data_IF_515793797416
#
_entry.id   IF_515793797416
#
_cell.length_a   1.000
_cell.length_b   1.000
_cell.length_c   1.000
_cell.angle_alpha   90.00
_cell.angle_beta   90.00
_cell.angle_gamma   90.00
#
_symmetry.space_group_name_H-M   'P 1'
#
loop_
_entity.id
_entity.type
_entity.pdbx_description
1 polymer ?
#
# COMPACT_ATOMS: atom_id res chain seq x y z
N UNK A 1 -15.17 2.74 61.00
CA UNK A 1 -15.30 3.50 60.65
C UNK A 1 -13.73 3.00 60.16
N UNK A 2 -13.03 2.60 59.09
CA UNK A 2 -11.40 2.40 58.92
C UNK A 2 -11.05 2.28 57.34
N UNK A 3 -11.90 1.66 56.48
CA UNK A 3 -11.54 0.90 55.20
C UNK A 3 -10.91 2.05 53.89
N UNK A 4 -11.73 3.48 54.24
CA UNK A 4 -11.46 4.35 53.25
C UNK A 4 -9.91 4.54 52.75
N UNK A 5 -9.51 4.92 53.72
CA UNK A 5 -7.98 5.42 53.78
C UNK A 5 -6.54 4.87 52.68
N UNK A 6 -7.09 3.52 53.23
CA UNK A 6 -5.52 2.69 52.12
C UNK A 6 -5.90 2.75 50.82
N UNK A 7 -6.79 3.10 49.80
CA UNK A 7 -7.48 3.25 48.70
C UNK A 7 -6.54 4.46 48.46
N UNK A 8 -6.74 5.48 49.23
CA UNK A 8 -6.31 6.80 48.57
C UNK A 8 -4.68 6.74 48.27
N UNK A 9 -4.01 6.15 49.21
CA UNK A 9 -2.30 6.24 49.34
C UNK A 9 -1.89 5.45 48.01
N UNK A 10 -2.74 4.37 47.54
CA UNK A 10 -2.10 3.33 45.91
C UNK A 10 -2.78 4.04 45.25
N UNK A 11 -3.48 5.43 44.92
CA UNK A 11 -3.56 6.08 43.40
C UNK A 11 -2.27 7.35 43.64
N UNK A 12 -2.17 7.91 45.13
CA UNK A 12 -1.35 8.95 44.77
C UNK A 12 0.72 8.77 44.35
N UNK A 13 0.55 7.18 45.21
CA UNK A 13 1.64 6.37 44.94
C UNK A 13 2.09 5.95 43.38
N UNK A 14 1.01 5.68 42.68
CA UNK A 14 1.03 5.13 41.53
C UNK A 14 1.03 5.84 40.68
N UNK A 15 0.51 7.37 40.75
CA UNK A 15 0.42 8.57 39.93
C UNK A 15 2.01 9.15 40.19
N UNK A 16 2.52 9.24 41.54
CA UNK A 16 4.00 9.45 41.68
C UNK A 16 5.22 8.99 41.32
N UNK A 17 4.84 7.71 40.66
CA UNK A 17 5.75 6.61 40.42
C UNK A 17 6.08 7.18 38.73
N UNK A 18 7.07 7.81 38.40
CA UNK A 18 7.57 8.15 36.89
C UNK A 18 7.62 7.26 35.88
N UNK A 19 6.69 7.24 35.24
CA UNK A 19 6.11 5.82 34.16
C UNK A 19 7.09 4.95 33.77
N UNK A 20 7.57 4.05 33.68
CA UNK A 20 8.08 3.07 33.30
C UNK A 20 9.21 3.26 31.77
N UNK A 21 9.75 4.09 31.87
CA UNK A 21 10.74 4.49 30.87
C UNK A 21 11.03 2.96 30.05
N UNK A 22 9.76 2.42 29.65
CA UNK A 22 9.81 1.27 28.37
C UNK A 22 10.82 2.11 27.77
N UNK A 23 11.80 1.76 27.31
CA UNK A 23 12.65 2.02 26.29
C UNK A 23 11.41 1.35 24.95
N UNK A 24 11.11 2.35 24.57
CA UNK A 24 10.40 2.83 23.13
C UNK A 24 11.00 2.44 22.15
N UNK A 25 11.35 1.31 22.10
CA UNK A 25 11.96 0.42 20.84
C UNK A 25 10.86 1.14 20.08
N UNK A 26 11.37 1.75 18.93
CA UNK A 26 11.18 2.59 17.76
C UNK A 26 10.83 1.62 16.85
N UNK A 27 9.95 0.72 16.22
CA UNK A 27 9.46 -0.46 15.50
C UNK A 27 9.98 0.43 14.19
N UNK A 28 11.03 0.04 13.90
CA UNK A 28 11.35 0.67 12.34
C UNK A 28 10.73 -0.15 10.94
N UNK A 29 10.23 -1.63 11.48
CA UNK A 29 10.27 -2.09 10.46
C UNK A 29 9.09 -1.34 9.34
N UNK A 30 9.74 -1.48 8.10
CA UNK A 30 9.26 -0.67 6.82
C UNK A 30 7.94 -0.81 7.19
N UNK A 31 6.49 0.57 7.07
CA UNK A 31 5.63 0.11 7.33
C UNK A 31 4.90 0.05 5.54
N UNK A 32 5.69 0.21 4.37
CA UNK A 32 5.26 -0.04 3.18
C UNK A 32 5.63 -1.75 2.56
N UNK A 33 5.19 -2.80 2.39
CA UNK A 33 5.87 -3.65 1.41
C UNK A 33 6.13 -3.40 0.34
N UNK A 34 7.47 -4.15 0.05
CA UNK A 34 8.45 -4.17 -0.75
C UNK A 34 7.48 -4.14 -2.16
N UNK A 35 6.67 -4.76 -2.03
CA UNK A 35 6.07 -5.36 -3.31
C UNK A 35 4.94 -4.33 -3.61
N UNK A 36 4.38 -3.60 -2.86
CA UNK A 36 3.97 -1.94 -3.46
C UNK A 36 4.58 -1.04 -3.83
N UNK A 37 6.14 -1.06 -3.48
CA UNK A 37 7.09 0.04 -3.97
C UNK A 37 7.24 -0.16 -5.30
N UNK A 38 7.60 -1.88 -5.81
CA UNK A 38 7.66 -2.32 -7.45
C UNK A 38 6.43 -2.22 -7.73
N UNK A 39 5.25 -1.97 -7.93
CA UNK A 39 3.73 -2.10 -7.92
C UNK A 39 3.47 -0.54 -8.55
N UNK A 40 4.54 0.60 -7.54
CA UNK A 40 4.06 2.38 -7.52
C UNK A 40 5.39 2.90 -8.84
N UNK A 41 6.41 2.04 -8.85
CA UNK A 41 7.27 2.03 -9.34
C UNK A 41 7.25 1.76 -11.12
N UNK A 42 6.96 0.39 -11.23
CA UNK A 42 6.50 -0.08 -12.44
C UNK A 42 4.92 0.53 -13.10
N UNK A 43 4.14 0.81 -12.27
CA UNK A 43 2.82 1.49 -12.81
C UNK A 43 3.47 2.78 -13.18
N UNK A 44 4.39 3.44 -12.47
CA UNK A 44 5.27 5.15 -12.88
C UNK A 44 5.75 4.85 -14.07
N UNK A 45 6.59 4.13 -14.84
CA UNK A 45 7.14 3.75 -15.55
C UNK A 45 6.20 3.60 -16.72
N UNK A 46 5.19 2.79 -16.52
CA UNK A 46 4.55 2.44 -17.51
C UNK A 46 3.25 3.74 -18.06
N UNK A 47 3.29 4.71 -16.66
CA UNK A 47 2.48 5.92 -17.87
C UNK A 47 3.20 6.49 -18.09
N UNK A 48 4.55 6.34 -17.97
CA UNK A 48 5.43 7.23 -18.33
C UNK A 48 5.99 6.80 -20.16
N UNK A 49 6.27 5.81 -19.89
CA UNK A 49 7.32 4.64 -21.35
C UNK A 49 6.16 3.85 -22.53
N UNK A 50 4.97 4.06 -21.57
CA UNK A 50 3.91 3.13 -22.43
C UNK A 50 3.31 4.14 -23.85
N UNK A 51 2.63 5.17 -23.11
CA UNK A 51 1.97 6.54 -24.41
C UNK A 51 3.45 7.09 -25.02
N UNK A 52 4.38 7.14 -24.36
CA UNK A 52 5.29 8.00 -24.87
C UNK A 52 6.08 7.25 -26.25
N UNK A 53 6.60 5.83 -25.38
CA UNK A 53 6.88 5.06 -26.27
C UNK A 53 6.03 4.73 -27.82
N UNK A 54 4.69 4.79 -27.50
CA UNK A 54 4.11 4.20 -28.27
C UNK A 54 3.60 5.12 -29.30
N UNK A 55 4.12 6.66 -29.32
CA UNK A 55 3.88 7.65 -29.40
C UNK A 55 5.38 7.82 -30.57
N UNK A 56 6.57 7.36 -30.23
CA UNK A 56 7.60 7.76 -31.01
C UNK A 56 7.85 6.26 -32.19
N UNK A 57 7.19 5.36 -31.71
CA UNK A 57 6.85 3.71 -32.25
C UNK A 57 6.14 4.14 -34.06
N UNK A 58 4.83 4.80 -33.63
CA UNK A 58 4.10 5.16 -34.37
C UNK A 58 4.42 6.15 -35.14
N UNK A 59 4.91 7.26 -34.78
CA UNK A 59 5.74 7.99 -35.62
C UNK A 59 6.91 7.40 -36.39
N UNK A 60 7.62 6.88 -35.99
CA UNK A 60 8.57 6.20 -36.60
C UNK A 60 7.99 5.12 -37.49
N UNK A 61 7.44 4.32 -37.63
CA UNK A 61 6.52 3.48 -38.90
C UNK A 61 5.94 4.47 -39.71
N UNK A 62 6.23 5.81 -39.80
CA UNK A 62 5.64 6.53 -40.96
C UNK A 62 4.51 7.16 -41.17
N UNK A 63 3.62 6.60 -39.60
CA UNK A 63 2.41 7.95 -39.46
C UNK A 63 2.61 9.13 -38.94
N UNK A 64 1.43 9.75 -39.34
CA UNK A 64 1.92 11.05 -39.05
C UNK A 64 1.25 11.48 -37.55
N UNK A 65 1.47 12.34 -37.05
CA UNK A 65 1.68 12.55 -35.47
C UNK A 65 -0.16 12.59 -34.54
N UNK A 66 -1.18 12.75 -35.87
CA UNK A 66 -2.42 12.73 -35.51
C UNK A 66 -2.77 11.27 -35.05
N UNK A 67 -2.20 10.25 -36.11
CA UNK A 67 -2.42 9.13 -35.76
C UNK A 67 -1.85 8.72 -34.42
N UNK A 68 -0.32 8.88 -34.39
CA UNK A 68 0.29 8.15 -33.50
C UNK A 68 0.22 8.82 -32.18
N UNK A 69 -0.37 10.25 -31.92
CA UNK A 69 -1.79 10.54 -30.65
C UNK A 69 -2.95 10.14 -30.39
N UNK A 70 -3.60 9.40 -31.25
CA UNK A 70 -4.72 8.56 -30.79
C UNK A 70 -4.10 7.10 -30.42
N UNK A 71 -3.10 6.52 -31.32
CA UNK A 71 -2.62 5.31 -30.80
C UNK A 71 -1.82 5.26 -29.48
N UNK A 72 -1.29 6.58 -29.08
CA UNK A 72 -0.86 6.88 -27.43
C UNK A 72 -1.58 6.99 -26.81
N UNK A 73 -3.26 7.58 -27.19
CA UNK A 73 -4.31 7.78 -26.48
C UNK A 73 -4.62 6.38 -25.88
N UNK A 74 -4.97 5.56 -26.98
CA UNK A 74 -5.53 4.45 -26.55
C UNK A 74 -4.45 3.30 -25.92
N UNK A 75 -3.03 3.31 -25.83
CA UNK A 75 -1.90 3.23 -25.18
C UNK A 75 -2.21 3.56 -23.56
N UNK A 76 -2.05 4.98 -23.27
CA UNK A 76 -2.75 4.98 -22.03
C UNK A 76 -4.01 4.60 -21.43
N UNK A 77 -5.09 4.44 -21.80
CA UNK A 77 -6.31 3.28 -21.37
C UNK A 77 -5.86 2.01 -21.33
N UNK A 78 -5.04 1.37 -22.02
CA UNK A 78 -4.78 0.18 -21.76
C UNK A 78 -3.88 -0.09 -20.48
N UNK A 79 -2.69 1.16 -20.17
CA UNK A 79 -2.42 1.44 -18.81
C UNK A 79 -3.21 1.32 -17.63
N UNK A 80 -4.15 2.43 -17.82
CA UNK A 80 -5.51 2.61 -16.97
C UNK A 80 -5.90 0.84 -17.39
N UNK A 81 -6.64 0.27 -17.51
CA UNK A 81 -7.19 -0.92 -17.61
C UNK A 81 -5.71 -1.75 -16.90
N UNK A 82 -4.74 -1.88 -16.97
CA UNK A 82 -4.00 -2.74 -16.36
C UNK A 82 -3.96 -1.83 -14.63
N UNK A 83 -4.17 -1.12 -14.48
CA UNK A 83 -4.31 -0.59 -13.08
C UNK A 83 -5.25 -1.13 -12.63
N UNK A 84 -6.16 -1.14 -13.45
CA UNK A 84 -7.88 -1.67 -12.60
C UNK A 84 -7.65 -3.48 -12.58
N UNK A 85 -6.93 -3.82 -13.41
CA UNK A 85 -6.54 -5.51 -13.35
C UNK A 85 -5.79 -5.92 -12.28
N UNK A 86 -4.52 -5.08 -12.41
CA UNK A 86 -3.84 -5.36 -10.91
C UNK A 86 -4.39 -5.22 -9.81
N UNK A 87 -5.08 -3.95 -9.35
CA UNK A 87 -5.92 -3.86 -8.08
C UNK A 87 -7.13 -5.15 -7.62
N UNK A 88 -7.54 -5.46 -8.61
CA UNK A 88 -8.66 -6.54 -8.67
C UNK A 88 -7.60 -7.78 -8.28
N UNK A 89 -6.55 -8.12 -8.90
CA UNK A 89 -6.05 -9.43 -8.85
C UNK A 89 -5.22 -8.96 -7.02
N UNK A 90 -4.78 -7.97 -6.66
CA UNK A 90 -4.33 -8.03 -5.11
C UNK A 90 -5.30 -8.21 -4.43
N UNK A 91 -7.41 -7.48 -4.89
CA UNK A 91 -7.85 -7.47 -3.79
C UNK A 91 -8.19 -9.40 -3.77
N UNK A 92 -7.91 -10.21 -4.79
CA UNK A 92 -8.34 -11.19 -4.43
C UNK A 92 -7.57 -12.12 -4.16
N UNK A 93 -6.23 -11.94 -3.71
CA UNK A 93 -5.03 -12.45 -3.16
C UNK A 93 -5.22 -12.25 -1.46
N UNK A 94 -5.46 -11.16 -0.97
CA UNK A 94 -5.79 -10.64 0.12
C UNK A 94 -7.38 -11.16 0.80
N UNK A 95 -8.59 -11.73 -0.26
CA UNK A 95 -9.34 -12.56 0.53
C UNK A 95 -9.42 -14.02 0.28
N UNK A 96 -8.11 -14.23 -0.48
CA UNK A 96 -7.56 -15.43 -0.23
C UNK A 96 -6.86 -15.70 0.77
N UNK A 97 -6.07 -15.09 1.12
CA UNK A 97 -5.14 -14.96 2.63
C UNK A 97 -6.00 -14.55 4.12
N UNK A 98 -7.19 -14.68 3.98
CA UNK A 98 -7.85 -13.92 4.67
C UNK A 98 -8.46 -15.22 5.16
N UNK A 99 -9.22 -15.91 4.13
CA UNK A 99 -9.99 -16.90 4.36
C UNK A 99 -8.97 -18.38 4.75
N UNK A 100 -7.61 -18.58 4.37
CA UNK A 100 -6.46 -19.74 4.74
C UNK A 100 -6.60 -18.93 6.15
N UNK A 101 -6.53 -17.96 6.83
CA UNK A 101 -6.49 -17.61 7.78
C UNK A 101 -7.38 -17.96 8.73
N UNK A 102 -8.46 -18.00 8.74
CA UNK A 102 -9.71 -18.74 9.30
C UNK A 102 -9.54 -19.37 9.24
N UNK A 103 -9.31 -20.61 8.51
CA UNK A 103 -9.39 -22.10 8.13
C UNK A 103 -7.98 -22.47 9.14
N UNK A 104 -7.27 -21.91 9.06
CA UNK A 104 -6.29 -22.02 9.96
C UNK A 104 -5.90 -21.90 11.91
N UNK A 105 -7.56 -21.06 12.03
CA UNK A 105 -7.71 -20.90 13.37
C UNK A 105 -9.09 -21.56 13.75
N UNK A 106 -9.74 -22.22 12.75
CA UNK A 106 -10.95 -22.97 13.27
C UNK A 106 -10.12 -24.75 13.43
N UNK A 107 -8.91 -24.78 13.35
CA UNK A 107 -8.54 -26.35 13.45
C UNK A 107 -7.65 -26.10 14.69
#
# INVERSE_FOLDING_TARGET
MTSRRSQEKSYAEAAAAPPPKEAASSDVTPAVPADVIYKLLGFTAAMVVGPIGMYFITVNSGASSTVAGITAAITANLVLFGYIYVAWLDDREEREAASKKKEKKAQ
#
